data_IF_105971196398
#
_entry.id   IF_105971196398
#
_cell.length_a   1.000
_cell.length_b   1.000
_cell.length_c   1.000
_cell.angle_alpha   90.00
_cell.angle_beta   90.00
_cell.angle_gamma   90.00
#
_symmetry.space_group_name_H-M   'P 1'
#
loop_
_entity.id
_entity.type
_entity.pdbx_description
1 polymer ?
#
# COMPACT_ATOMS: atom_id res chain seq x y z
N UNK A 1 17.01 -40.77 -5.63
CA UNK A 1 18.59 -39.60 -5.19
C UNK A 1 18.43 -38.55 -6.10
N UNK A 2 18.39 -37.33 -6.04
CA UNK A 2 18.65 -36.13 -6.29
C UNK A 2 17.64 -34.73 -5.77
N UNK A 3 17.88 -34.62 -4.38
CA UNK A 3 16.66 -33.69 -3.78
C UNK A 3 17.76 -32.30 -4.16
N UNK A 4 17.25 -31.34 -4.68
CA UNK A 4 17.35 -29.98 -4.90
C UNK A 4 17.30 -28.74 -3.62
N UNK A 5 17.68 -29.36 -2.69
CA UNK A 5 17.23 -28.65 -1.09
C UNK A 5 18.50 -27.80 -1.12
N UNK A 6 17.66 -25.89 -1.57
CA UNK A 6 17.70 -24.96 -1.26
C UNK A 6 17.20 -23.77 -0.51
N UNK A 7 15.89 -24.27 0.14
CA UNK A 7 15.61 -23.27 1.38
C UNK A 7 15.40 -24.33 2.13
N UNK A 8 16.73 -24.20 3.05
CA UNK A 8 16.84 -24.75 4.46
C UNK A 8 15.81 -23.51 5.46
N UNK A 9 14.56 -23.47 5.39
CA UNK A 9 13.91 -23.03 6.14
C UNK A 9 13.55 -23.74 7.87
N UNK A 10 14.43 -23.46 8.91
CA UNK A 10 14.52 -24.07 9.94
C UNK A 10 13.22 -24.67 10.45
N UNK A 11 12.85 -25.54 10.72
CA UNK A 11 11.61 -26.68 11.61
C UNK A 11 11.69 -26.89 12.52
N UNK A 12 10.94 -25.56 13.86
CA UNK A 12 11.36 -26.47 14.88
C UNK A 12 10.92 -27.94 15.36
N UNK A 13 12.19 -28.50 16.24
CA UNK A 13 11.58 -29.63 16.57
C UNK A 13 10.49 -30.18 17.16
N UNK A 14 9.46 -29.40 17.23
CA UNK A 14 7.93 -30.08 17.84
C UNK A 14 7.18 -30.40 16.42
N UNK A 15 7.70 -29.02 15.15
CA UNK A 15 6.83 -29.22 14.03
C UNK A 15 7.80 -30.04 12.91
N UNK A 16 8.95 -30.41 13.05
CA UNK A 16 9.85 -31.86 12.47
C UNK A 16 8.96 -33.05 13.41
N UNK A 17 8.64 -33.43 14.39
CA UNK A 17 7.87 -34.43 14.99
C UNK A 17 6.46 -34.83 14.29
N UNK A 18 5.83 -33.51 14.23
CA UNK A 18 4.63 -33.36 13.67
C UNK A 18 4.49 -33.66 11.98
N UNK A 19 5.37 -33.58 11.23
CA UNK A 19 5.78 -33.85 10.50
C UNK A 19 5.85 -35.60 10.15
N UNK A 20 6.83 -35.75 11.07
CA UNK A 20 7.52 -37.34 10.99
C UNK A 20 6.35 -38.14 10.93
N UNK A 21 5.80 -38.13 11.86
CA UNK A 21 4.37 -38.98 12.37
C UNK A 21 3.18 -38.72 12.03
N UNK A 22 2.86 -37.69 10.81
CA UNK A 22 1.69 -37.18 10.18
C UNK A 22 0.62 -36.60 10.90
N UNK A 23 0.92 -36.25 12.17
CA UNK A 23 -0.14 -35.20 12.44
C UNK A 23 -0.13 -34.14 12.29
N UNK A 24 -1.72 -33.65 12.29
CA UNK A 24 -1.85 -32.22 11.71
C UNK A 24 -1.80 -31.29 12.23
N UNK A 25 -0.72 -30.42 11.59
CA UNK A 25 -0.29 -29.57 12.31
C UNK A 25 -0.86 -28.13 12.70
N UNK A 26 -1.99 -27.75 12.03
CA UNK A 26 -3.01 -26.83 12.20
C UNK A 26 -4.29 -27.06 11.42
N UNK A 27 -5.36 -27.60 12.34
CA UNK A 27 -6.61 -27.82 11.61
C UNK A 27 -7.16 -26.46 11.40
N UNK A 28 -6.56 -25.50 10.27
CA UNK A 28 -7.19 -24.38 10.17
C UNK A 28 -8.61 -24.59 9.42
N UNK A 29 -9.92 -24.25 10.53
CA UNK A 29 -11.23 -24.52 10.17
C UNK A 29 -11.49 -22.86 10.26
N UNK A 30 -12.18 -22.29 9.43
CA UNK A 30 -12.46 -22.61 8.11
C UNK A 30 -11.45 -22.92 6.89
N UNK A 31 -11.15 -23.91 6.04
CA UNK A 31 -9.93 -23.82 5.57
C UNK A 31 -10.02 -21.83 4.57
N UNK A 32 -8.82 -22.11 4.24
CA UNK A 32 -8.71 -20.56 3.35
C UNK A 32 -8.59 -20.64 1.97
N UNK A 33 -8.84 -20.01 1.08
CA UNK A 33 -8.73 -19.91 -0.32
C UNK A 33 -7.44 -18.27 -0.41
N UNK A 34 -6.54 -18.76 -1.24
CA UNK A 34 -6.09 -17.33 -1.27
C UNK A 34 -6.51 -16.58 -2.96
N UNK A 35 -6.88 -15.69 -3.13
CA UNK A 35 -7.92 -15.34 -4.28
C UNK A 35 -6.69 -14.54 -5.09
N UNK A 36 -6.65 -14.44 -6.34
CA UNK A 36 -5.55 -13.78 -7.20
C UNK A 36 -6.41 -12.68 -7.20
N UNK A 37 -4.69 -11.53 -7.30
CA UNK A 37 -4.93 -10.35 -7.16
C UNK A 37 -4.29 -9.63 -8.78
N UNK A 38 -4.58 -9.07 -9.83
CA UNK A 38 -3.36 -9.25 -10.91
C UNK A 38 -4.21 -8.08 -11.56
N UNK A 39 -3.63 -6.91 -12.80
CA UNK A 39 -4.27 -6.17 -13.31
C UNK A 39 -4.21 -7.12 -14.66
N UNK A 40 -5.02 -5.88 -15.62
CA UNK A 40 -5.50 -7.25 -16.78
C UNK A 40 -4.56 -7.55 -17.68
N UNK A 41 -4.63 -8.97 -18.04
CA UNK A 41 -3.61 -10.04 -18.69
C UNK A 41 -2.28 -9.99 -17.63
N UNK A 42 -1.99 -9.71 -16.53
CA UNK A 42 -0.77 -9.64 -15.68
C UNK A 42 -1.19 -10.99 -14.51
N UNK A 43 -1.98 -12.24 -14.73
CA UNK A 43 -2.18 -13.12 -13.97
C UNK A 43 -0.57 -14.44 -14.14
N UNK A 44 -0.69 -14.63 -13.24
CA UNK A 44 0.56 -15.68 -13.21
C UNK A 44 0.01 -17.23 -14.12
N UNK A 45 0.60 -17.48 -15.02
CA UNK A 45 0.74 -18.92 -15.90
C UNK A 45 1.72 -19.83 -14.99
N UNK A 46 1.37 -20.68 -14.95
CA UNK A 46 2.63 -21.84 -14.43
C UNK A 46 2.60 -22.84 -15.42
N UNK A 47 4.04 -23.39 -16.01
CA UNK A 47 4.33 -23.99 -17.43
C UNK A 47 5.56 -25.19 -16.69
N UNK A 48 5.78 -26.29 -16.93
CA UNK A 48 7.10 -26.97 -16.95
C UNK A 48 8.15 -26.40 -17.93
N UNK A 49 9.42 -26.37 -17.36
CA UNK A 49 10.05 -26.04 -17.97
C UNK A 49 10.28 -26.97 -19.17
N UNK A 50 9.72 -27.92 -19.57
CA UNK A 50 9.90 -28.91 -20.77
C UNK A 50 9.27 -28.76 -21.55
N UNK A 51 7.95 -27.47 -21.59
CA UNK A 51 6.44 -27.14 -22.27
C UNK A 51 7.38 -26.02 -23.15
N UNK A 52 6.76 -26.10 -24.32
CA UNK A 52 6.88 -24.51 -25.31
C UNK A 52 5.78 -23.64 -24.91
N UNK A 53 6.59 -22.46 -24.85
CA UNK A 53 5.89 -21.27 -24.12
C UNK A 53 4.46 -20.80 -25.12
N UNK A 54 4.84 -21.06 -26.48
CA UNK A 54 3.75 -20.44 -27.67
C UNK A 54 2.51 -21.51 -26.96
N UNK A 55 2.68 -23.06 -26.87
CA UNK A 55 1.44 -24.02 -26.69
C UNK A 55 0.71 -23.63 -25.50
N UNK A 56 1.74 -22.96 -24.23
CA UNK A 56 1.16 -22.82 -23.25
C UNK A 56 0.69 -21.35 -23.12
N UNK A 57 0.62 -20.46 -24.06
CA UNK A 57 0.24 -18.99 -23.80
C UNK A 57 -1.08 -19.49 -24.91
N UNK A 58 -0.98 -20.10 -26.01
CA UNK A 58 -2.60 -20.50 -26.93
C UNK A 58 -3.04 -21.49 -26.27
N UNK A 59 -3.24 -22.41 -25.21
CA UNK A 59 -4.11 -22.81 -24.95
C UNK A 59 -5.61 -22.55 -24.07
N UNK A 60 -6.34 -23.22 -24.48
CA UNK A 60 -7.89 -22.87 -24.13
C UNK A 60 -7.88 -22.99 -22.88
N UNK A 61 -8.40 -21.68 -21.99
CA UNK A 61 -8.40 -21.36 -20.79
C UNK A 61 -7.27 -20.93 -19.71
N UNK A 62 -6.23 -20.50 -20.35
CA UNK A 62 -5.31 -20.31 -20.04
C UNK A 62 -5.21 -18.35 -19.21
N UNK A 63 -5.90 -17.65 -19.88
CA UNK A 63 -6.38 -16.59 -19.76
C UNK A 63 -7.45 -16.54 -19.08
N UNK A 64 -7.74 -17.90 -18.39
CA UNK A 64 -9.01 -17.50 -16.87
C UNK A 64 -8.16 -17.93 -15.79
N UNK A 65 -8.66 -17.02 -14.93
CA UNK A 65 -8.12 -16.67 -13.53
C UNK A 65 -9.17 -16.88 -12.61
N UNK A 66 -9.58 -16.99 -11.15
CA UNK A 66 -10.13 -16.93 -10.00
C UNK A 66 -10.93 -15.42 -10.64
N UNK A 67 -10.08 -14.13 -10.53
CA UNK A 67 -11.13 -13.21 -10.48
C UNK A 67 -11.69 -12.51 -12.17
N UNK A 68 -11.29 -13.27 -13.49
CA UNK A 68 -11.48 -13.28 -14.13
C UNK A 68 -12.83 -13.81 -14.11
N UNK A 69 -13.33 -15.11 -14.07
CA UNK A 69 -13.76 -16.26 -13.61
C UNK A 69 -15.13 -15.36 -12.77
N UNK A 70 -14.61 -14.25 -11.60
CA UNK A 70 -15.72 -14.09 -11.31
C UNK A 70 -16.42 -13.07 -11.78
N UNK A 71 -15.53 -12.35 -12.46
CA UNK A 71 -16.38 -11.37 -13.32
C UNK A 71 -17.63 -11.82 -14.54
N UNK A 72 -16.83 -12.99 -15.03
CA UNK A 72 -17.85 -13.74 -15.90
C UNK A 72 -19.16 -14.36 -15.22
N UNK A 73 -18.88 -15.19 -13.60
CA UNK A 73 -20.29 -15.28 -13.38
C UNK A 73 -21.44 -13.69 -12.72
N UNK A 74 -21.03 -13.12 -12.27
CA UNK A 74 -21.34 -11.55 -12.17
C UNK A 74 -22.48 -11.30 -13.47
N UNK A 75 -21.77 -11.49 -14.86
CA UNK A 75 -22.41 -11.49 -16.01
C UNK A 75 -23.29 -12.00 -16.59
N UNK A 76 -23.12 -13.34 -16.21
CA UNK A 76 -23.69 -14.73 -16.59
C UNK A 76 -24.88 -14.79 -15.32
N UNK A 77 -24.90 -14.60 -14.41
CA UNK A 77 -25.70 -15.17 -12.93
C UNK A 77 -25.90 -13.47 -11.86
N UNK A 78 -27.28 -13.68 -12.12
CA UNK A 78 -27.88 -12.46 -11.09
C UNK A 78 -27.31 -12.58 -9.74
N UNK A 79 -27.20 -13.86 -9.54
CA UNK A 79 -27.31 -14.27 -7.82
C UNK A 79 -26.23 -14.17 -7.64
N UNK A 80 -25.15 -14.03 -7.87
CA UNK A 80 -23.52 -13.76 -7.86
C UNK A 80 -23.31 -12.57 -7.76
N UNK A 81 -23.85 -11.67 -8.40
CA UNK A 81 -23.74 -10.13 -8.35
C UNK A 81 -23.67 -9.49 -6.86
N UNK A 82 -24.31 -9.99 -5.63
CA UNK A 82 -24.48 -9.23 -4.56
C UNK A 82 -23.37 -9.83 -3.44
N UNK A 83 -22.49 -10.46 -4.27
CA UNK A 83 -21.06 -11.19 -3.30
C UNK A 83 -20.04 -10.62 -3.79
N UNK A 84 -19.24 -10.10 -2.74
CA UNK A 84 -17.80 -9.48 -2.99
C UNK A 84 -17.05 -10.93 -3.23
N UNK A 85 -16.01 -10.29 -4.05
CA UNK A 85 -15.06 -11.28 -4.37
C UNK A 85 -13.87 -12.10 -3.46
N UNK A 86 -14.03 -11.46 -1.69
CA UNK A 86 -13.65 -12.07 -0.59
C UNK A 86 -14.24 -13.17 -0.39
N UNK A 87 -15.76 -12.79 -0.59
CA UNK A 87 -16.76 -13.70 0.04
C UNK A 87 -17.17 -14.83 -0.86
N UNK A 88 -16.87 -15.39 -2.42
CA UNK A 88 -17.11 -15.74 -3.49
C UNK A 88 -16.71 -17.06 -2.61
N UNK A 89 -15.63 -17.66 -1.95
CA UNK A 89 -15.63 -18.88 -1.69
C UNK A 89 -16.63 -19.72 -1.04
N UNK A 90 -17.20 -19.01 -0.15
CA UNK A 90 -18.33 -18.91 1.19
C UNK A 90 -19.09 -20.12 0.54
N UNK A 91 -19.93 -19.34 -1.58
CA UNK A 91 -21.03 -19.86 -2.32
C UNK A 91 -20.52 -20.54 -3.23
N UNK A 92 -19.23 -20.60 -3.92
CA UNK A 92 -18.68 -21.20 -4.78
C UNK A 92 -17.52 -21.78 -4.57
N UNK A 93 -17.05 -22.98 -5.18
CA UNK A 93 -15.62 -23.92 -5.50
C UNK A 93 -14.93 -23.71 -6.31
N UNK A 94 -13.74 -22.84 -6.49
CA UNK A 94 -13.06 -22.99 -7.85
C UNK A 94 -12.54 -24.42 -8.35
N UNK A 95 -13.24 -24.71 -9.79
CA UNK A 95 -12.62 -26.18 -10.05
C UNK A 95 -11.87 -25.94 -11.02
N UNK A 96 -10.80 -26.44 -10.80
CA UNK A 96 -9.21 -26.71 -11.84
C UNK A 96 -9.23 -27.80 -12.49
N UNK A 97 -9.82 -27.40 -13.94
CA UNK A 97 -9.16 -28.95 -14.95
C UNK A 97 -8.28 -28.02 -15.96
N UNK A 98 -7.65 -29.12 -16.87
CA UNK A 98 -6.47 -28.84 -17.94
C UNK A 98 -7.41 -28.18 -18.92
N UNK A 99 -8.35 -28.58 -19.00
CA UNK A 99 -9.09 -28.31 -20.08
C UNK A 99 -11.13 -26.70 -20.00
N UNK A 100 -10.66 -26.90 -18.11
CA UNK A 100 -11.70 -25.92 -17.59
C UNK A 100 -11.09 -25.04 -16.65
N UNK A 101 -12.07 -24.15 -16.12
CA UNK A 101 -11.50 -23.18 -14.98
C UNK A 101 -12.91 -22.22 -14.74
N UNK A 102 -13.31 -22.46 -13.71
CA UNK A 102 -14.57 -22.07 -13.35
C UNK A 102 -15.08 -22.23 -12.02
N UNK A 103 -15.75 -21.54 -11.58
CA UNK A 103 -17.05 -21.30 -9.98
C UNK A 103 -17.76 -22.18 -10.17
N UNK A 104 -17.96 -23.50 -9.54
CA UNK A 104 -19.35 -24.38 -9.33
C UNK A 104 -19.98 -23.75 -7.68
N UNK A 105 -21.28 -23.74 -8.11
CA UNK A 105 -21.85 -23.75 -6.88
C UNK A 105 -22.09 -24.41 -5.35
N UNK A 106 -21.72 -24.19 -4.55
CA UNK A 106 -21.70 -25.31 -3.34
C UNK A 106 -23.05 -25.78 -2.90
N UNK A 107 -23.19 -26.97 -2.91
CA UNK A 107 -24.03 -27.60 -2.27
C UNK A 107 -23.78 -27.43 -1.20
N UNK A 108 -25.03 -27.11 -0.18
CA UNK A 108 -25.59 -26.08 1.26
C UNK A 108 -24.66 -27.31 2.65
N UNK A 109 -24.12 -28.17 1.97
CA UNK A 109 -23.53 -28.86 3.20
C UNK A 109 -21.89 -28.92 3.54
N UNK A 110 -21.39 -28.06 2.86
CA UNK A 110 -20.04 -28.66 2.44
C UNK A 110 -19.15 -28.00 3.34
N UNK A 111 -19.36 -27.63 4.22
CA UNK A 111 -18.05 -26.16 4.98
C UNK A 111 -18.23 -25.27 4.35
N UNK A 112 -17.69 -23.96 5.34
CA UNK A 112 -17.55 -22.48 5.16
C UNK A 112 -15.67 -22.45 4.62
N UNK A 113 -15.72 -21.62 3.44
CA UNK A 113 -15.09 -21.58 2.98
C UNK A 113 -13.83 -20.20 3.41
N UNK A 114 -13.45 -19.42 3.79
CA UNK A 114 -12.86 -18.19 3.65
C UNK A 114 -12.09 -17.44 2.97
N UNK A 115 -12.49 -16.77 1.81
CA UNK A 115 -11.77 -16.44 0.68
C UNK A 115 -10.51 -15.16 1.33
N UNK A 116 -9.56 -14.79 0.97
CA UNK A 116 -8.78 -14.07 1.24
C UNK A 116 -7.76 -13.63 -0.08
N UNK A 117 -7.74 -12.25 -0.41
CA UNK A 117 -7.66 -11.54 -1.55
C UNK A 117 -5.90 -11.74 -0.97
N UNK A 118 -5.27 -11.41 -1.93
CA UNK A 118 -3.16 -11.01 -1.89
C UNK A 118 -3.81 -10.07 -1.48
N UNK A 119 -2.46 -9.67 -0.25
CA UNK A 119 -2.15 -8.50 -0.03
C UNK A 119 -1.72 -7.53 -0.93
N UNK A 120 -1.99 -6.53 -1.52
CA UNK A 120 -1.07 -5.50 -2.15
C UNK A 120 -0.20 -4.20 -1.18
N UNK A 121 0.74 -3.35 -1.39
CA UNK A 121 0.85 -2.90 -0.92
C UNK A 121 0.52 -1.37 -1.08
N UNK A 122 0.64 -0.53 -0.90
CA UNK A 122 0.66 1.13 -1.29
C UNK A 122 1.00 1.46 -2.64
N UNK A 123 2.26 1.48 -2.97
CA UNK A 123 3.34 1.44 -3.38
C UNK A 123 3.08 0.66 -4.51
N UNK A 124 2.59 -0.43 -4.49
CA UNK A 124 1.85 -1.41 -5.93
C UNK A 124 1.05 -0.70 -6.81
N UNK A 125 0.57 0.72 -6.39
CA UNK A 125 -0.43 1.69 -7.25
C UNK A 125 -1.63 0.89 -7.51
N UNK A 126 -1.83 0.92 -8.88
CA UNK A 126 -2.84 0.06 -9.34
C UNK A 126 -3.30 -1.07 -8.81
N UNK A 127 -2.42 -2.15 -8.63
CA UNK A 127 -2.65 -3.24 -7.65
C UNK A 127 -3.51 -3.22 -6.55
N UNK A 128 -3.01 -2.12 -5.45
CA UNK A 128 -3.38 -1.51 -4.10
C UNK A 128 -4.98 -1.04 -4.96
N UNK A 129 -5.00 0.11 -5.80
CA UNK A 129 -6.63 0.25 -5.90
C UNK A 129 -7.49 -0.44 -6.09
N UNK A 130 -6.89 -1.43 -7.55
CA UNK A 130 -8.13 -2.62 -7.58
C UNK A 130 -8.41 -3.44 -6.29
N UNK A 131 -7.60 -4.06 -5.34
CA UNK A 131 -7.85 -4.51 -3.96
C UNK A 131 -8.88 -3.94 -3.35
N UNK A 132 -8.86 -2.41 -3.23
CA UNK A 132 -9.72 -1.84 -2.63
C UNK A 132 -11.18 -2.00 -3.33
N UNK A 133 -11.34 -1.82 -4.68
CA UNK A 133 -12.50 -2.06 -4.95
C UNK A 133 -12.93 -3.87 -5.12
N UNK A 134 -12.20 -4.13 -5.34
CA UNK A 134 -12.50 -6.19 -4.62
C UNK A 134 -13.20 -6.47 -3.97
N UNK A 135 -12.62 -5.65 -2.73
CA UNK A 135 -13.20 -5.27 -0.86
C UNK A 135 -14.74 -4.49 -1.00
N UNK A 136 -15.07 -3.89 -1.65
CA UNK A 136 -16.12 -2.82 -1.61
C UNK A 136 -16.87 -2.65 -2.73
N UNK A 137 -16.95 -3.42 -4.03
CA UNK A 137 -17.72 -3.67 -5.08
C UNK A 137 -18.47 -4.39 -5.19
N UNK A 138 -19.53 -4.78 -5.26
CA UNK A 138 -20.03 -6.33 -5.66
C UNK A 138 -20.39 -5.91 -7.43
N UNK A 139 -20.67 -7.70 -7.73
CA UNK A 139 -21.20 -7.70 -9.18
C UNK A 139 -20.24 -7.03 -9.93
N UNK A 140 -19.22 -6.86 -10.24
CA UNK A 140 -18.36 -6.28 -10.59
C UNK A 140 -18.42 -7.45 -12.23
N UNK A 141 -18.51 -7.22 -13.16
CA UNK A 141 -18.57 -7.97 -14.37
C UNK A 141 -17.01 -7.79 -15.24
N UNK A 142 -16.47 -6.55 -15.13
CA UNK A 142 -15.02 -6.70 -15.66
C UNK A 142 -14.31 -5.44 -14.74
N UNK A 143 -13.15 -5.59 -15.42
CA UNK A 143 -12.25 -4.46 -14.56
C UNK A 143 -12.48 -3.14 -15.20
N UNK A 144 -13.28 -3.28 -16.14
CA UNK A 144 -13.81 -0.99 -16.82
C UNK A 144 -14.85 -1.25 -16.13
N UNK A 145 -15.57 -2.20 -15.81
CA UNK A 145 -16.99 -2.27 -15.07
C UNK A 145 -16.19 -1.50 -13.43
N UNK A 146 -15.38 -2.04 -13.13
CA UNK A 146 -14.77 -1.87 -11.50
C UNK A 146 -14.38 0.10 -11.81
N UNK A 147 -13.62 0.31 -12.91
CA UNK A 147 -13.28 1.56 -13.21
C UNK A 147 -14.53 2.73 -13.85
N UNK A 148 -15.73 2.27 -13.74
CA UNK A 148 -16.55 2.54 -13.87
C UNK A 148 -17.69 3.28 -12.83
N UNK A 149 -17.89 4.80 -12.63
CA UNK A 149 -18.31 5.39 -12.01
C UNK A 149 -19.44 6.31 -12.55
N UNK A 150 -21.05 6.17 -12.08
CA UNK A 150 -21.93 7.40 -12.78
C UNK A 150 -22.08 6.79 -14.40
N UNK A 151 -21.28 5.58 -14.80
CA UNK A 151 -21.80 5.58 -16.26
C UNK A 151 -20.28 5.99 -16.85
N UNK A 152 -19.79 6.45 -16.43
CA UNK A 152 -18.42 6.97 -16.95
C UNK A 152 -17.35 6.32 -16.56
N UNK A 153 -16.28 5.72 -17.79
CA UNK A 153 -15.46 5.05 -17.58
C UNK A 153 -14.28 5.61 -16.97
N UNK A 154 -13.11 5.65 -15.98
CA UNK A 154 -12.27 6.24 -15.56
C UNK A 154 -11.10 5.56 -16.52
N UNK A 155 -10.08 6.11 -15.98
CA UNK A 155 -8.21 5.83 -16.87
C UNK A 155 -7.67 4.83 -15.45
N UNK A 156 -7.66 5.01 -14.09
CA UNK A 156 -7.03 4.20 -13.40
C UNK A 156 -7.90 3.71 -12.26
N UNK A 157 -7.61 2.70 -11.50
CA UNK A 157 -8.59 2.40 -10.55
C UNK A 157 -8.50 2.76 -8.99
N UNK A 158 -7.14 4.03 -9.16
CA UNK A 158 -7.39 5.01 -8.08
C UNK A 158 -8.09 6.42 -8.49
N UNK A 159 -8.44 7.12 -9.85
CA UNK A 159 -9.48 7.85 -9.66
C UNK A 159 -10.47 7.21 -9.49
N UNK A 160 -11.28 5.92 -9.77
CA UNK A 160 -12.39 5.60 -9.68
C UNK A 160 -12.51 5.69 -8.08
N UNK A 161 -11.61 4.85 -7.26
CA UNK A 161 -12.32 4.72 -5.84
C UNK A 161 -12.47 6.13 -5.30
N UNK A 162 -11.57 7.11 -5.82
CA UNK A 162 -11.44 8.71 -4.90
C UNK A 162 -12.60 9.27 -5.97
N UNK A 163 -13.52 8.68 -6.50
CA UNK A 163 -15.05 9.08 -6.92
C UNK A 163 -16.28 8.28 -6.36
N UNK A 164 -15.73 7.24 -5.97
CA UNK A 164 -16.80 6.44 -5.23
C UNK A 164 -16.46 6.47 -3.61
N UNK A 165 -14.97 7.57 -3.88
CA UNK A 165 -14.96 7.82 -1.93
C UNK A 165 -14.31 6.52 -1.17
N UNK A 166 -14.10 5.66 -2.14
CA UNK A 166 -12.95 4.54 -1.24
C UNK A 166 -11.70 5.08 -0.63
N UNK A 167 -11.32 5.79 -1.80
CA UNK A 167 -9.91 6.80 -1.77
C UNK A 167 -9.83 7.77 -1.45
N UNK A 168 -9.19 8.19 -0.32
CA UNK A 168 -9.48 9.44 0.01
C UNK A 168 -8.26 10.45 -1.04
N UNK A 169 -8.97 11.71 -1.80
CA UNK A 169 -8.37 11.90 -2.90
C UNK A 169 -7.53 13.07 -2.09
N UNK A 170 -6.14 13.75 -3.22
CA UNK A 170 -5.52 14.65 -3.00
C UNK A 170 -6.14 16.04 -2.14
N UNK A 171 -7.47 16.49 -2.47
CA UNK A 171 -7.92 17.38 -1.45
C UNK A 171 -7.55 17.45 -0.18
N UNK A 172 -8.10 16.38 0.56
CA UNK A 172 -7.63 15.59 2.12
C UNK A 172 -6.26 16.16 2.52
N UNK A 173 -5.19 16.12 1.76
CA UNK A 173 -4.18 16.44 2.34
C UNK A 173 -4.61 17.75 2.33
N UNK A 174 -4.24 18.01 1.37
CA UNK A 174 -4.34 20.28 1.08
C UNK A 174 -4.96 20.24 2.12
N UNK A 175 -6.28 19.70 2.62
CA UNK A 175 -6.90 20.15 3.98
C UNK A 175 -6.39 19.95 5.03
N UNK A 176 -5.87 19.10 4.99
CA UNK A 176 -4.67 18.77 6.65
C UNK A 176 -3.95 19.03 6.71
N UNK A 177 -3.19 19.99 5.48
CA UNK A 177 -1.86 20.90 5.68
C UNK A 177 -2.22 21.94 5.88
N UNK A 178 -3.44 22.54 5.16
CA UNK A 178 -4.61 23.74 5.86
C UNK A 178 -4.84 23.99 7.41
N UNK A 179 -5.33 22.74 7.63
CA UNK A 179 -5.31 23.16 9.56
C UNK A 179 -4.24 22.70 10.08
N UNK A 180 -3.25 22.16 9.85
CA UNK A 180 -2.53 22.07 10.62
C UNK A 180 -1.61 23.42 11.07
N UNK A 181 -1.56 24.19 9.07
CA UNK A 181 -0.89 25.35 9.76
C UNK A 181 -1.26 26.13 10.30
N UNK A 182 -2.46 26.11 11.17
CA UNK A 182 -2.69 26.87 12.41
C UNK A 182 -2.23 26.84 13.40
N UNK A 183 -1.98 25.57 13.86
CA UNK A 183 -1.81 24.80 15.39
C UNK A 183 -0.01 24.62 15.18
N UNK A 184 0.40 24.31 14.09
CA UNK A 184 1.91 23.80 14.07
C UNK A 184 3.29 24.66 13.65
N UNK A 185 3.95 24.77 14.33
CA UNK A 185 5.41 25.29 13.65
C UNK A 185 5.92 24.73 12.53
N UNK A 186 6.77 25.78 11.84
CA UNK A 186 6.94 25.55 10.47
C UNK A 186 7.45 23.97 10.18
N UNK A 187 8.50 24.06 11.09
CA UNK A 187 9.58 22.42 11.21
C UNK A 187 8.54 21.13 11.30
N UNK A 188 7.23 20.99 12.19
CA UNK A 188 6.86 20.22 12.10
C UNK A 188 6.13 19.93 11.04
N UNK A 189 5.62 21.44 10.47
CA UNK A 189 4.70 21.21 9.05
C UNK A 189 5.59 20.90 8.03
N UNK A 190 7.30 20.95 7.84
CA UNK A 190 7.61 20.58 6.94
C UNK A 190 7.73 18.64 7.60
N UNK A 191 7.57 18.24 8.06
CA UNK A 191 7.93 16.87 8.89
C UNK A 191 6.58 16.42 8.14
N UNK A 192 5.39 17.31 8.52
CA UNK A 192 3.93 16.61 8.30
C UNK A 192 4.22 16.28 6.44
N UNK A 193 4.16 17.10 5.64
CA UNK A 193 4.65 17.48 4.69
C UNK A 193 5.20 16.09 3.38
N UNK A 194 6.45 15.90 4.62
CA UNK A 194 7.29 14.83 4.14
C UNK A 194 6.93 13.69 4.22
N UNK A 195 5.84 13.49 5.38
CA UNK A 195 5.26 12.01 5.56
C UNK A 195 4.28 11.75 4.28
N UNK A 196 3.44 12.86 4.11
CA UNK A 196 2.67 12.91 3.22
C UNK A 196 2.86 12.72 1.61
N UNK A 197 4.13 12.83 1.26
CA UNK A 197 4.68 12.90 0.23
C UNK A 197 5.29 11.12 0.12
N UNK A 198 5.63 10.47 1.15
CA UNK A 198 5.97 9.17 1.41
C UNK A 198 4.91 8.49 1.47
N UNK A 199 4.20 8.61 2.07
CA UNK A 199 3.03 7.64 2.80
C UNK A 199 1.68 7.55 1.80
N UNK A 200 1.36 8.69 1.43
CA UNK A 200 0.04 9.20 0.84
C UNK A 200 -0.25 9.34 -0.50
N UNK A 201 1.11 9.16 -1.38
CA UNK A 201 1.23 9.14 -2.71
C UNK A 201 0.26 10.52 -3.46
N UNK A 202 0.67 11.57 -3.20
CA UNK A 202 -0.38 12.83 -3.80
C UNK A 202 -0.44 12.50 -5.45
N UNK A 203 -1.30 13.24 -6.22
CA UNK A 203 -0.89 12.93 -7.46
C UNK A 203 -0.30 14.40 -8.24
N UNK A 204 -0.74 15.03 -7.31
CA UNK A 204 -0.63 16.92 -7.31
C UNK A 204 0.74 17.43 -6.59
N UNK A 205 2.18 16.89 -6.36
CA UNK A 205 2.74 16.82 -5.08
C UNK A 205 3.58 18.57 -5.77
N UNK A 206 3.14 18.99 -6.62
CA UNK A 206 3.88 20.64 -7.06
C UNK A 206 3.21 21.40 -6.60
N UNK A 207 1.54 21.49 -6.91
CA UNK A 207 0.93 22.07 -6.08
C UNK A 207 0.35 22.45 -5.19
N UNK A 208 0.28 21.15 -4.28
CA UNK A 208 0.68 21.12 -2.95
C UNK A 208 1.63 21.73 -2.36
N UNK A 209 3.29 21.42 -2.79
CA UNK A 209 3.76 22.75 -2.58
C UNK A 209 4.01 24.05 -2.94
N UNK A 210 3.45 24.36 -3.92
CA UNK A 210 3.55 25.80 -4.34
C UNK A 210 2.31 26.33 -3.07
N UNK A 211 1.18 25.82 -2.72
CA UNK A 211 0.27 26.23 -1.87
C UNK A 211 0.45 26.54 -0.64
N UNK A 212 1.62 25.23 -0.16
CA UNK A 212 1.64 25.19 1.41
C UNK A 212 2.65 26.15 1.56
N UNK A 213 3.97 26.33 0.36
CA UNK A 213 5.43 27.01 0.97
C UNK A 213 5.55 28.07 1.66
N UNK A 214 4.88 29.05 1.76
CA UNK A 214 4.91 30.15 2.34
C UNK A 214 4.55 29.67 4.30
N UNK A 215 3.48 29.19 4.37
CA UNK A 215 3.66 28.17 5.36
C UNK A 215 4.37 27.48 5.88
N UNK A 216 5.30 26.77 4.91
CA UNK A 216 6.57 25.98 5.00
C UNK A 216 7.42 26.55 5.89
N UNK A 217 7.81 28.06 5.75
CA UNK A 217 8.92 28.57 5.05
C UNK A 217 9.21 29.77 6.14
N UNK A 218 8.15 29.74 6.70
CA UNK A 218 7.90 31.20 8.35
C UNK A 218 9.28 31.47 8.64
N UNK A 219 9.60 30.62 9.37
CA UNK A 219 10.69 30.94 10.19
C UNK A 219 11.58 31.26 9.66
N UNK A 220 12.10 30.46 8.15
CA UNK A 220 13.23 31.05 7.15
C UNK A 220 13.29 32.76 7.02
N UNK A 221 11.99 32.48 6.34
CA UNK A 221 11.50 34.40 6.20
C UNK A 221 12.28 35.42 7.10
N UNK A 222 12.04 35.15 8.50
CA UNK A 222 12.47 35.92 9.17
C UNK A 222 13.60 36.22 9.25
N UNK A 223 14.51 35.40 8.91
CA UNK A 223 15.90 35.87 9.25
C UNK A 223 16.91 35.78 7.76
N UNK A 224 16.06 35.64 6.81
CA UNK A 224 16.03 35.68 5.42
C UNK A 224 15.71 36.77 3.92
N UNK A 225 15.71 37.67 3.32
CA UNK A 225 15.45 38.32 2.63
C UNK A 225 15.12 38.20 1.28
N UNK A 226 16.04 36.70 1.17
CA UNK A 226 16.10 36.21 -0.35
C UNK A 226 14.75 35.19 -0.06
N UNK A 227 13.91 35.43 -1.15
CA UNK A 227 13.10 34.05 -1.38
C UNK A 227 13.47 32.82 -1.63
N UNK A 228 14.51 32.89 -2.89
CA UNK A 228 15.26 31.69 -3.37
C UNK A 228 15.85 31.34 -2.28
N UNK A 229 16.95 31.69 -1.46
CA UNK A 229 17.39 30.96 -0.23
C UNK A 229 16.83 30.19 0.56
N UNK A 230 15.29 31.02 1.07
CA UNK A 230 14.25 30.43 2.25
C UNK A 230 14.15 29.22 1.53
N UNK A 231 13.37 29.05 -0.06
CA UNK A 231 12.64 27.76 -0.52
C UNK A 231 14.16 26.63 -0.47
N UNK A 232 15.51 26.99 -0.91
CA UNK A 232 16.57 26.31 -0.89
C UNK A 232 16.50 25.61 0.74
N UNK A 233 16.38 26.32 1.70
CA UNK A 233 16.57 25.88 2.89
C UNK A 233 15.35 24.82 3.48
N UNK A 234 13.98 24.86 3.03
CA UNK A 234 12.92 23.99 3.54
C UNK A 234 13.17 22.75 2.49
N UNK A 235 13.65 23.09 0.94
CA UNK A 235 13.83 21.91 0.36
C UNK A 235 15.22 20.98 1.09
N UNK A 236 16.11 21.76 1.36
CA UNK A 236 17.80 20.67 2.13
C UNK A 236 16.54 20.23 3.38
N UNK A 237 15.97 20.91 4.63
CA UNK A 237 15.11 20.62 5.49
C UNK A 237 14.29 19.22 5.28
N UNK A 238 13.44 19.17 4.53
CA UNK A 238 12.51 18.47 3.71
C UNK A 238 13.78 16.96 2.91
N UNK A 239 14.17 17.47 2.05
CA UNK A 239 15.41 16.49 1.90
C UNK A 239 15.80 15.57 2.85
N UNK A 240 16.74 15.80 4.11
CA UNK A 240 17.46 14.70 5.41
C UNK A 240 15.86 14.51 5.92
N UNK A 241 14.69 14.76 5.91
CA UNK A 241 13.73 14.14 6.15
C UNK A 241 12.95 13.04 5.34
N UNK A 242 12.93 13.11 4.21
CA UNK A 242 13.08 12.11 3.57
C UNK A 242 14.09 10.75 3.45
N UNK A 243 15.15 11.56 3.38
CA UNK A 243 15.88 10.35 2.99
C UNK A 243 16.44 9.54 5.10
N UNK A 244 15.97 10.24 6.01
CA UNK A 244 15.18 9.48 7.06
C UNK A 244 14.46 8.77 6.93
N UNK A 245 13.65 8.33 5.96
CA UNK A 245 12.26 7.49 5.63
C UNK A 245 12.70 6.70 4.78
N UNK A 246 14.64 6.50 4.02
CA UNK A 246 14.79 5.87 3.14
C UNK A 246 14.09 6.66 1.20
N UNK A 247 14.05 7.52 1.30
CA UNK A 247 13.58 8.17 0.23
C UNK A 247 14.42 9.19 -0.23
N UNK A 248 14.63 9.77 -1.50
CA UNK A 248 15.45 10.97 -2.30
C UNK A 248 14.52 11.81 -2.52
N UNK A 249 14.30 12.75 -2.51
CA UNK A 249 13.98 13.67 -2.81
C UNK A 249 13.68 13.62 -4.74
N UNK A 250 14.79 13.69 -4.69
CA UNK A 250 14.32 13.43 -6.84
C UNK A 250 13.58 12.65 -7.18
N UNK A 251 13.12 11.68 -5.95
CA UNK A 251 11.87 10.47 -6.32
C UNK A 251 10.19 11.82 -5.97
N UNK A 252 10.59 12.58 -6.40
CA UNK A 252 8.91 13.50 -6.31
C UNK A 252 9.41 14.87 -7.17
N UNK A 253 8.31 15.23 -7.78
CA UNK A 253 8.29 16.35 -8.35
C UNK A 253 8.08 17.80 -7.76
N UNK A 254 9.47 17.94 -7.25
CA UNK A 254 9.73 19.37 -6.38
C UNK A 254 10.62 19.93 -6.88
N UNK A 255 10.79 21.48 -6.66
CA UNK A 255 12.00 22.42 -7.44
C UNK A 255 13.49 21.81 -7.13
N UNK A 256 14.26 21.44 -7.78
CA UNK A 256 16.15 20.96 -7.51
C UNK A 256 16.25 21.66 -6.60
N UNK A 257 17.40 21.13 -6.01
CA UNK A 257 18.43 22.19 -4.65
C UNK A 257 19.24 22.08 -5.36
N UNK A 258 19.62 23.80 -5.37
CA UNK A 258 21.35 23.86 -5.71
C UNK A 258 22.34 23.97 -4.51
N UNK A 259 23.28 22.99 -4.91
CA UNK A 259 24.14 22.68 -3.86
C UNK A 259 25.15 24.03 -3.49
N UNK A 260 24.95 25.16 -3.85
CA UNK A 260 25.30 26.13 -3.57
C UNK A 260 25.36 26.44 -1.74
N UNK A 261 23.87 25.89 -1.81
CA UNK A 261 22.97 26.36 -0.49
C UNK A 261 23.35 25.28 0.82
N UNK A 262 24.02 23.87 -0.24
CA UNK A 262 24.63 23.37 1.51
C UNK A 262 25.40 23.90 1.60
N UNK A 263 26.31 23.97 1.43
CA UNK A 263 27.71 24.96 1.76
C UNK A 263 28.10 25.68 2.90
N UNK A 264 26.94 26.87 2.42
CA UNK A 264 26.72 27.94 3.35
C UNK A 264 25.82 27.43 5.03
N UNK A 265 25.50 26.47 5.35
CA UNK A 265 24.91 26.11 6.46
C UNK A 265 25.56 25.65 6.95
N UNK A 266 26.61 25.06 6.97
CA UNK A 266 27.76 24.62 8.21
C UNK A 266 27.40 23.41 8.84
N UNK A 267 27.25 22.48 7.70
CA UNK A 267 27.72 21.01 8.65
C UNK A 267 28.37 20.29 8.07
N UNK A 268 29.93 20.62 9.03
CA UNK A 268 30.94 19.69 8.65
C UNK A 268 31.00 18.32 8.86
N UNK A 269 31.13 17.06 7.97
CA UNK A 269 31.06 15.95 7.99
C UNK A 269 32.45 15.43 8.71
N UNK A 270 32.02 15.36 9.90
CA UNK A 270 32.74 14.75 10.83
C UNK A 270 33.18 13.27 10.63
N UNK A 271 33.68 13.19 9.80
CA UNK A 271 34.28 11.62 10.21
C UNK A 271 34.95 10.87 11.26
N UNK A 272 33.92 10.02 11.63
CA UNK A 272 34.82 9.16 12.76
C UNK A 272 35.16 9.36 14.17
N UNK A 273 33.96 9.01 15.01
CA UNK A 273 34.27 8.67 16.38
C UNK A 273 33.15 7.59 16.86
N UNK A 274 33.73 6.69 17.41
CA UNK A 274 32.52 5.24 18.04
C UNK A 274 32.10 5.91 19.10
N UNK A 275 30.84 5.54 19.63
CA UNK A 275 29.97 6.09 20.73
C UNK A 275 30.37 5.78 22.13
N UNK A 276 30.32 6.02 23.19
CA UNK A 276 30.41 5.99 24.62
C UNK A 276 29.00 5.74 24.82
N UNK A 277 29.08 4.34 25.10
CA UNK A 277 27.67 4.07 25.88
C UNK A 277 27.35 4.91 27.29
N UNK A 278 25.79 5.17 27.26
CA UNK A 278 25.59 5.74 28.86
C UNK A 278 24.03 6.07 28.63
N UNK A 279 22.89 5.13 29.24
CA UNK A 279 21.79 5.17 29.21
C UNK A 279 21.30 6.49 30.03
N UNK A 280 19.75 6.72 29.61
CA UNK A 280 19.02 7.77 30.57
C UNK A 280 18.89 9.43 30.31
N UNK A 281 18.19 9.15 29.86
CA UNK A 281 17.18 10.76 29.97
C UNK A 281 16.53 11.32 28.78
N UNK A 282 15.43 9.99 27.80
CA UNK A 282 14.28 10.73 26.79
C UNK A 282 13.30 9.83 27.24
N UNK A 283 12.50 9.67 28.18
CA UNK A 283 10.64 9.79 28.71
C UNK A 283 9.97 10.59 28.69
N UNK A 284 10.13 11.90 28.44
CA UNK A 284 9.23 13.01 29.00
C UNK A 284 8.50 14.36 28.12
N UNK A 285 9.05 13.77 26.90
CA UNK A 285 8.24 14.72 25.76
C UNK A 285 7.67 13.98 24.63
N UNK A 286 6.80 12.72 25.06
CA UNK A 286 6.05 12.26 23.71
C UNK A 286 5.00 12.18 23.82
N UNK A 287 4.21 12.26 25.45
CA UNK A 287 2.93 12.69 25.68
C UNK A 287 1.87 13.63 25.53
N UNK A 288 2.29 14.58 25.16
CA UNK A 288 1.72 15.76 24.95
C UNK A 288 1.44 16.28 23.40
N UNK A 289 1.34 15.35 22.62
CA UNK A 289 0.61 14.93 21.33
C UNK A 289 -0.40 13.91 21.61
N UNK A 290 -0.16 13.27 22.42
CA UNK A 290 -1.46 11.99 22.18
C UNK A 290 -2.92 12.46 22.53
N UNK A 291 -3.26 13.54 23.49
CA UNK A 291 -4.71 14.06 24.24
C UNK A 291 -5.44 14.78 23.18
N UNK A 292 -4.90 15.58 22.12
CA UNK A 292 -5.34 16.61 21.67
C UNK A 292 -6.08 16.05 20.65
N UNK A 293 -6.46 14.91 19.93
CA UNK A 293 -6.68 14.32 18.02
C UNK A 293 -7.94 13.57 18.50
N UNK A 294 -8.86 14.48 19.17
CA UNK A 294 -10.63 13.93 19.23
C UNK A 294 -11.16 14.45 18.34
N UNK A 295 -11.15 14.33 16.99
CA UNK A 295 -12.36 14.39 16.02
C UNK A 295 -11.29 14.31 14.44
N UNK A 296 -12.34 14.06 13.52
CA UNK A 296 -11.98 13.32 12.41
C UNK A 296 -11.51 11.94 12.48
N UNK A 297 -12.76 10.85 11.96
CA UNK A 297 -12.84 9.67 11.91
C UNK A 297 -11.59 9.44 10.76
N UNK A 298 -10.74 8.34 10.66
CA UNK A 298 -10.31 7.17 9.29
C UNK A 298 -8.91 7.52 9.05
N UNK A 299 -7.95 8.76 9.16
CA UNK A 299 -6.94 8.71 9.07
C UNK A 299 -6.27 8.75 10.24
N UNK A 300 -6.79 9.10 11.66
CA UNK A 300 -6.19 8.53 12.69
C UNK A 300 -5.43 6.98 13.00
N UNK A 301 -6.24 6.13 12.61
CA UNK A 301 -6.19 4.79 12.73
C UNK A 301 -4.81 4.47 11.97
N UNK A 302 -4.69 5.03 10.75
CA UNK A 302 -3.49 4.37 9.93
C UNK A 302 -2.21 5.24 10.36
N UNK A 303 -2.35 6.41 10.39
CA UNK A 303 -1.21 7.38 11.05
C UNK A 303 -0.91 6.79 12.24
N UNK A 304 -1.97 6.38 13.56
CA UNK A 304 -1.49 5.80 14.79
C UNK A 304 -0.37 5.04 14.67
N UNK A 305 -0.94 4.04 13.74
CA UNK A 305 -0.99 2.21 13.74
C UNK A 305 0.83 2.15 12.89
N UNK A 306 0.71 3.37 12.00
CA UNK A 306 2.02 3.30 11.30
C UNK A 306 3.49 4.11 12.34
N UNK A 307 3.19 5.24 12.98
CA UNK A 307 3.65 5.50 13.86
C UNK A 307 4.00 4.54 15.15
N UNK A 308 3.49 4.19 15.31
CA UNK A 308 3.65 3.49 16.10
C UNK A 308 4.47 1.89 15.76
N UNK A 309 3.82 1.39 14.77
CA UNK A 309 4.94 0.02 14.05
C UNK A 309 6.51 0.58 13.51
N UNK A 310 6.89 1.57 13.46
CA UNK A 310 8.18 2.58 13.17
C UNK A 310 8.92 2.87 14.59
N UNK A 311 8.23 3.02 15.81
CA UNK A 311 8.89 3.38 16.56
C UNK A 311 9.11 1.89 17.66
N UNK A 312 8.42 0.51 17.19
CA UNK A 312 8.23 -0.94 18.23
C UNK A 312 9.52 -1.41 17.83
N UNK A 313 9.47 -1.10 16.69
CA UNK A 313 10.77 -1.59 15.71
C UNK A 313 12.28 -1.29 15.46
N UNK A 314 12.70 -0.02 16.65
CA UNK A 314 14.08 0.22 16.62
C UNK A 314 14.33 0.28 17.59
#
# INVERSE_FOLDING_TARGET
MRSNNRDARWVTPPEALWRIYGFELSKNSPPMLQLQLHLPNMHIVSFRKDQDIEQVVNREGVEKSMLTEYFEANMLHEETRPILYRDFPEWYTWQTSQQNKYWRRRERDTGVQVGRNVAAHPAEREHYYLLIHLRHVTGATSYEDLRTVNGEILPTFREAGERRGLVEGDNTLDESLAESTLYDMPSSLRRLFATILVFCEPSDVRGLWEKHLEALSEDYRRNNPSKVAVEQMVLIDIRNMLQSMGKEIESFPLPDINEDYYTANGVQGSSSRNPPSSSTLRTQTYQTHLIRIRGMRTMKLYLLLMVMWVVCSS
#
